data_IF_580693711823
#
_entry.id   IF_580693711823
#
_cell.length_a   1.000
_cell.length_b   1.000
_cell.length_c   1.000
_cell.angle_alpha   90.00
_cell.angle_beta   90.00
_cell.angle_gamma   90.00
#
_symmetry.space_group_name_H-M   'P 1'
#
loop_
_entity.id
_entity.type
_entity.pdbx_description
1 polymer ?
#
# COMPACT_ATOMS: atom_id res chain seq x y z
N UNK A 1 28.25 32.44 45.30
CA UNK A 1 27.36 32.56 44.53
C UNK A 1 27.33 33.60 43.15
N UNK A 2 28.14 34.84 43.32
CA UNK A 2 28.30 35.19 41.71
C UNK A 2 29.23 34.69 40.36
N UNK A 3 30.08 33.62 40.90
CA UNK A 3 31.25 33.35 39.81
C UNK A 3 30.63 31.68 39.43
N UNK A 4 29.30 30.83 39.86
CA UNK A 4 28.55 30.46 39.25
C UNK A 4 27.29 30.76 38.72
N UNK A 5 27.10 31.90 38.78
CA UNK A 5 26.56 32.51 37.55
C UNK A 5 26.89 32.76 36.37
N UNK A 6 28.12 33.24 36.88
CA UNK A 6 28.75 33.85 35.18
C UNK A 6 29.40 32.64 34.52
N UNK A 7 29.66 31.23 35.18
CA UNK A 7 29.85 30.12 34.63
C UNK A 7 28.72 29.65 33.59
N UNK A 8 27.71 29.80 34.38
CA UNK A 8 26.41 29.07 34.00
C UNK A 8 26.05 29.78 32.33
N UNK A 9 25.99 31.59 32.95
CA UNK A 9 26.18 32.64 31.20
C UNK A 9 26.97 32.37 30.45
N UNK A 10 28.26 31.85 30.31
CA UNK A 10 29.18 31.48 29.89
C UNK A 10 28.66 30.25 28.80
N UNK A 11 28.26 29.59 29.66
CA UNK A 11 28.05 27.80 29.18
C UNK A 11 26.98 28.17 27.80
N UNK A 12 25.61 28.93 28.76
CA UNK A 12 24.33 29.21 27.82
C UNK A 12 24.49 30.26 25.95
N UNK A 13 25.42 31.31 26.62
CA UNK A 13 25.94 31.75 25.51
C UNK A 13 27.20 30.72 24.49
N UNK A 14 27.80 29.95 24.76
CA UNK A 14 28.39 29.16 24.09
C UNK A 14 27.16 28.14 23.36
N UNK A 15 26.95 27.32 23.68
CA UNK A 15 25.50 26.58 22.92
C UNK A 15 24.35 27.43 22.08
N UNK A 16 24.36 28.30 22.60
CA UNK A 16 23.83 29.15 21.43
C UNK A 16 24.55 29.91 20.52
N UNK A 17 25.77 29.86 20.26
CA UNK A 17 26.66 30.19 19.15
C UNK A 17 26.40 28.94 18.67
N UNK A 18 27.11 27.38 19.14
CA UNK A 18 27.00 26.10 18.16
C UNK A 18 25.64 25.89 17.85
N UNK A 19 25.14 26.42 18.22
CA UNK A 19 23.84 26.30 17.82
C UNK A 19 23.25 26.99 16.29
N UNK A 20 23.66 28.31 16.75
CA UNK A 20 23.30 29.20 15.77
C UNK A 20 24.57 28.77 14.42
N UNK A 21 25.96 28.21 14.66
CA UNK A 21 26.67 28.08 13.85
C UNK A 21 25.89 26.80 12.91
N UNK A 22 25.56 25.59 13.98
CA UNK A 22 24.81 24.65 13.00
C UNK A 22 23.85 25.49 12.11
N UNK A 23 23.00 25.87 12.35
CA UNK A 23 21.93 26.59 11.41
C UNK A 23 22.16 27.50 10.10
N UNK A 24 23.08 27.98 10.44
CA UNK A 24 24.30 28.48 9.62
C UNK A 24 24.61 27.76 8.33
N UNK A 25 25.25 26.30 9.27
CA UNK A 25 25.95 25.51 7.98
C UNK A 25 24.86 24.16 7.56
N UNK A 26 23.69 24.75 7.46
CA UNK A 26 23.20 23.79 6.34
C UNK A 26 22.91 24.96 4.87
N UNK A 27 23.22 24.44 3.48
CA UNK A 27 23.69 23.37 2.83
C UNK A 27 25.24 23.49 2.05
N UNK A 28 25.80 22.05 2.08
CA UNK A 28 26.82 21.67 1.53
C UNK A 28 26.90 19.93 1.16
N UNK A 29 25.86 19.51 1.14
CA UNK A 29 25.68 17.95 0.49
C UNK A 29 24.25 17.38 -0.51
N UNK A 30 23.87 18.23 -1.15
CA UNK A 30 23.11 17.33 -1.97
C UNK A 30 23.46 18.52 -3.55
N UNK A 31 24.33 18.23 -4.52
CA UNK A 31 24.27 18.36 -5.72
C UNK A 31 23.44 18.01 -6.46
N UNK A 32 22.20 18.88 -6.27
CA UNK A 32 21.42 18.55 -7.77
C UNK A 32 21.37 19.45 -9.31
N UNK A 33 22.58 19.05 -10.00
CA UNK A 33 22.44 19.96 -11.06
C UNK A 33 21.47 19.90 -11.86
N UNK A 34 20.62 20.63 -11.79
CA UNK A 34 19.38 21.54 -12.65
C UNK A 34 20.24 22.17 -13.91
N UNK A 35 20.43 21.75 -14.87
CA UNK A 35 21.00 22.42 -16.31
C UNK A 35 19.58 23.08 -16.86
N UNK A 36 19.19 24.12 -17.19
CA UNK A 36 18.58 24.73 -17.66
C UNK A 36 18.65 25.28 -19.26
N UNK A 37 19.20 24.79 -20.28
CA UNK A 37 18.82 25.54 -21.40
C UNK A 37 19.84 24.93 -22.70
N UNK A 38 19.44 24.45 -23.47
CA UNK A 38 19.94 24.35 -24.50
C UNK A 38 19.12 23.17 -26.09
N UNK A 39 17.69 23.66 -26.18
CA UNK A 39 17.43 23.20 -27.59
C UNK A 39 18.69 23.69 -28.48
N UNK A 40 18.93 22.05 -29.44
CA UNK A 40 19.72 22.40 -30.83
C UNK A 40 18.81 21.02 -31.45
N UNK A 41 18.72 21.74 -32.61
CA UNK A 41 17.82 21.12 -33.64
C UNK A 41 18.77 20.25 -34.35
N UNK A 42 18.17 19.27 -34.66
CA UNK A 42 18.63 18.67 -36.66
C UNK A 42 19.58 17.39 -36.32
N UNK A 43 19.41 16.52 -37.60
CA UNK A 43 19.93 15.50 -37.73
C UNK A 43 19.14 13.80 -37.42
N UNK A 44 18.18 13.38 -37.61
CA UNK A 44 17.73 12.84 -39.11
C UNK A 44 18.70 11.17 -39.02
N UNK A 45 17.45 10.11 -39.39
CA UNK A 45 17.47 8.65 -39.51
C UNK A 45 16.18 8.34 -40.09
N UNK A 46 16.34 8.09 -41.59
CA UNK A 46 14.54 8.04 -42.11
C UNK A 46 14.43 6.36 -42.22
N UNK A 47 12.56 6.28 -41.74
CA UNK A 47 12.20 5.27 -41.72
C UNK A 47 11.34 4.57 -40.79
N UNK A 48 10.42 4.37 -40.70
CA UNK A 48 9.22 3.51 -41.56
C UNK A 48 7.96 3.90 -40.93
N UNK A 49 7.21 4.84 -41.84
CA UNK A 49 5.91 5.54 -41.68
C UNK A 49 4.93 5.11 -43.49
N UNK A 50 4.31 3.70 -43.15
CA UNK A 50 4.24 3.04 -44.04
C UNK A 50 3.30 1.74 -43.72
N UNK A 51 2.22 1.49 -42.96
CA UNK A 51 1.14 0.67 -43.48
C UNK A 51 -0.16 1.16 -42.54
N UNK A 52 -0.76 1.57 -43.54
CA UNK A 52 -2.37 1.89 -43.40
C UNK A 52 -3.72 0.85 -43.19
N UNK A 53 -3.54 -0.55 -42.59
CA UNK A 53 -4.23 -1.22 -42.63
C UNK A 53 -4.49 -2.11 -41.42
N UNK A 54 -4.86 -1.73 -40.39
CA UNK A 54 -5.91 -2.49 -38.88
C UNK A 54 -6.58 -1.49 -38.32
N UNK A 55 -7.55 -0.86 -38.60
CA UNK A 55 -8.30 -0.73 -37.26
C UNK A 55 -9.05 -1.91 -36.28
N UNK A 56 -8.79 -1.57 -35.58
CA UNK A 56 -9.39 -2.42 -33.97
C UNK A 56 -8.81 -1.66 -33.10
N UNK A 57 -9.56 -0.84 -32.70
CA UNK A 57 -10.04 -0.15 -31.15
C UNK A 57 -10.42 -1.55 -29.95
N UNK A 58 -9.17 -1.48 -29.49
CA UNK A 58 -9.42 -2.16 -28.10
C UNK A 58 -9.16 -1.26 -26.72
N UNK A 59 -9.72 -0.75 -26.54
CA UNK A 59 -10.24 0.12 -24.88
C UNK A 59 -9.27 -0.30 -24.08
N UNK A 60 -8.37 0.69 -23.90
CA UNK A 60 -7.32 1.18 -23.00
C UNK A 60 -7.99 1.87 -21.65
N UNK A 61 -9.04 1.88 -21.69
CA UNK A 61 -10.01 2.68 -20.59
C UNK A 61 -10.91 1.98 -19.40
N UNK A 62 -11.41 0.95 -19.57
CA UNK A 62 -12.61 0.64 -18.51
C UNK A 62 -11.68 0.32 -17.23
N UNK A 63 -10.34 -0.37 -17.05
CA UNK A 63 -10.27 -0.65 -15.91
C UNK A 63 -8.93 0.40 -14.80
N UNK A 64 -8.83 1.24 -15.64
CA UNK A 64 -8.06 2.86 -15.32
C UNK A 64 -9.41 3.59 -14.15
N UNK A 65 -10.96 3.86 -14.95
CA UNK A 65 -11.77 4.29 -14.24
C UNK A 65 -12.32 3.78 -13.32
N UNK A 66 -12.53 2.14 -13.23
CA UNK A 66 -13.02 1.18 -12.27
C UNK A 66 -12.49 1.90 -10.94
N UNK A 67 -11.09 1.47 -10.86
CA UNK A 67 -10.19 1.43 -10.32
C UNK A 67 -9.94 3.32 -9.34
N UNK A 68 -9.82 4.51 -10.18
CA UNK A 68 -9.95 5.91 -9.82
C UNK A 68 -11.82 6.44 -9.21
N UNK A 69 -12.70 5.67 -9.87
CA UNK A 69 -13.95 5.75 -9.46
C UNK A 69 -14.33 5.11 -8.33
N UNK A 70 -13.88 3.95 -7.66
CA UNK A 70 -14.35 3.29 -6.57
C UNK A 70 -13.25 4.44 -5.43
N UNK A 71 -11.93 4.81 -5.36
CA UNK A 71 -11.22 5.61 -4.43
C UNK A 71 -11.99 6.78 -4.45
N UNK A 72 -12.62 7.74 -5.77
CA UNK A 72 -13.30 8.70 -5.59
C UNK A 72 -15.07 8.61 -6.04
N UNK A 73 -15.29 8.41 -5.01
CA UNK A 73 -16.57 7.82 -4.95
C UNK A 73 -17.68 8.95 -4.45
N UNK A 74 -18.75 9.70 -4.67
CA UNK A 74 -19.06 10.63 -4.41
C UNK A 74 -20.41 10.09 -4.00
N UNK A 75 -20.84 10.46 -2.59
CA UNK A 75 -21.62 9.80 -1.64
C UNK A 75 -22.45 11.13 -1.38
N UNK A 76 -23.89 10.91 -0.91
CA UNK A 76 -25.27 11.54 -0.69
C UNK A 76 -24.86 12.51 0.65
N UNK A 77 -25.45 13.45 1.22
CA UNK A 77 -24.91 13.77 2.64
C UNK A 77 -26.33 12.74 3.67
N UNK A 78 -26.94 12.07 3.32
CA UNK A 78 -28.01 11.32 4.11
C UNK A 78 -27.08 9.92 3.45
N UNK A 79 -26.31 9.79 2.98
CA UNK A 79 -25.60 7.63 2.62
C UNK A 79 -25.67 7.59 4.00
N UNK A 80 -25.62 6.03 4.50
CA UNK A 80 -25.23 5.26 5.17
C UNK A 80 -24.65 4.25 5.07
N UNK A 81 -23.40 3.72 6.03
CA UNK A 81 -22.75 2.82 5.29
C UNK A 81 -23.82 1.73 5.28
N UNK A 82 -23.45 0.61 4.79
CA UNK A 82 -24.48 -0.92 4.34
C UNK A 82 -23.48 -1.43 6.08
N UNK A 83 -24.41 -2.84 6.23
CA UNK A 83 -24.53 -3.44 7.14
C UNK A 83 -23.07 -4.30 7.21
N UNK A 84 -22.17 -4.80 7.84
CA UNK A 84 -21.43 -6.12 7.73
C UNK A 84 -21.54 -7.14 7.40
N UNK A 85 -22.82 -7.52 7.33
CA UNK A 85 -23.91 -8.65 6.54
C UNK A 85 -23.67 -8.71 5.14
N UNK A 86 -24.44 -7.50 4.74
CA UNK A 86 -24.48 -7.30 3.17
C UNK A 86 -23.17 -7.22 2.52
N UNK A 87 -21.90 -6.22 3.19
CA UNK A 87 -20.50 -6.34 3.19
C UNK A 87 -20.01 -7.92 2.34
N UNK A 88 -20.51 -8.57 3.76
CA UNK A 88 -19.87 -9.85 3.29
C UNK A 88 -20.72 -10.52 2.07
N UNK A 89 -21.66 -10.25 2.36
CA UNK A 89 -22.16 -10.94 0.58
C UNK A 89 -21.78 -10.11 -0.48
N UNK A 90 -21.53 -8.77 -0.77
CA UNK A 90 -20.88 -8.12 -1.71
C UNK A 90 -19.06 -8.78 -2.15
N UNK A 91 -18.88 -9.13 -0.97
CA UNK A 91 -17.37 -9.83 -0.71
C UNK A 91 -17.54 -11.31 -1.73
N UNK A 92 -18.41 -12.05 -0.33
CA UNK A 92 -18.57 -14.01 -1.29
C UNK A 92 -18.82 -13.60 -3.06
N UNK A 93 -20.08 -12.80 -3.10
CA UNK A 93 -20.40 -12.40 -4.58
C UNK A 93 -19.08 -12.43 -5.82
N UNK A 94 -18.23 -11.37 -5.65
CA UNK A 94 -17.72 -10.65 -5.69
C UNK A 94 -16.02 -12.06 -6.02
N UNK A 95 -16.18 -12.38 -5.17
CA UNK A 95 -14.74 -13.55 -4.91
C UNK A 95 -15.10 -14.99 -5.73
N UNK A 96 -16.44 -15.13 -6.07
CA UNK A 96 -16.69 -15.98 -7.41
C UNK A 96 -16.08 -15.99 -8.15
N UNK A 97 -15.16 -15.12 -8.89
CA UNK A 97 -14.12 -14.40 -10.13
C UNK A 97 -12.89 -15.68 -9.85
N UNK A 98 -12.43 -15.50 -8.60
CA UNK A 98 -11.15 -16.11 -8.51
C UNK A 98 -11.67 -17.84 -8.32
N UNK A 99 -12.44 -18.36 -8.39
CA UNK A 99 -12.78 -19.77 -8.31
C UNK A 99 -14.11 -20.67 -7.57
N UNK A 100 -13.98 -21.23 -7.70
CA UNK A 100 -15.63 -22.57 -7.17
C UNK A 100 -16.13 -22.39 -6.03
N UNK A 101 -14.89 -23.14 -5.62
CA UNK A 101 -14.59 -23.52 -4.13
C UNK A 101 -13.79 -22.31 -3.12
N UNK A 102 -14.39 -21.07 -2.79
CA UNK A 102 -13.50 -19.88 -2.58
C UNK A 102 -14.27 -19.68 -1.40
N UNK A 103 -13.89 -18.87 -0.04
CA UNK A 103 -14.73 -18.51 1.16
C UNK A 103 -13.88 -17.24 1.39
N UNK A 104 -14.70 -16.46 2.67
CA UNK A 104 -13.89 -15.19 2.91
C UNK A 104 -13.72 -15.46 4.40
N UNK A 105 -12.06 -15.62 4.67
CA UNK A 105 -11.82 -15.96 5.79
C UNK A 105 -11.43 -14.67 6.73
N UNK A 106 -10.94 -13.77 6.24
CA UNK A 106 -10.90 -12.82 7.32
C UNK A 106 -11.92 -11.77 7.20
N UNK A 107 -12.19 -10.63 8.22
CA UNK A 107 -13.12 -9.24 7.68
C UNK A 107 -12.88 -8.56 8.34
N UNK A 108 -12.58 -7.40 8.15
CA UNK A 108 -12.13 -5.75 8.88
C UNK A 108 -12.89 -4.90 8.23
N UNK A 109 -13.82 -4.04 9.40
CA UNK A 109 -14.01 -2.64 9.08
C UNK A 109 -12.95 -1.86 9.04
N UNK A 110 -13.07 -0.82 7.87
CA UNK A 110 -12.14 0.30 8.28
C UNK A 110 -13.19 1.50 8.38
N UNK A 111 -12.55 2.49 8.41
CA UNK A 111 -13.30 3.88 8.11
C UNK A 111 -13.73 4.40 6.95
N UNK A 112 -12.89 4.03 6.07
CA UNK A 112 -12.93 4.17 4.42
C UNK A 112 -13.53 2.68 3.43
N UNK A 113 -13.55 1.90 3.88
CA UNK A 113 -13.91 0.12 3.41
C UNK A 113 -14.10 -0.76 4.42
N UNK A 114 -14.40 -1.36 3.83
CA UNK A 114 -14.85 -3.00 4.44
C UNK A 114 -13.50 -3.96 3.52
N UNK A 115 -12.55 -4.65 4.80
CA UNK A 115 -11.58 -5.47 3.82
C UNK A 115 -11.88 -7.12 4.61
N UNK A 116 -11.60 -7.80 3.16
CA UNK A 116 -11.35 -9.42 3.46
C UNK A 116 -10.81 -10.04 2.75
N UNK A 117 -10.36 -11.26 3.66
CA UNK A 117 -9.13 -12.17 3.22
C UNK A 117 -10.19 -13.25 1.95
N UNK A 118 -9.73 -13.45 0.79
CA UNK A 118 -10.07 -14.40 0.15
C UNK A 118 -9.44 -15.87 0.08
N UNK A 119 -9.57 -16.77 0.25
CA UNK A 119 -9.10 -18.45 0.95
C UNK A 119 -10.14 -19.34 -0.02
N UNK A 120 -8.74 -19.81 -0.58
CA UNK A 120 -9.43 -21.07 -1.53
C UNK A 120 -9.14 -22.55 -0.79
N UNK A 121 -10.97 -22.60 -0.22
CA UNK A 121 -10.85 -24.01 0.46
C UNK A 121 -10.49 -25.35 -0.06
N UNK A 122 -10.32 -25.18 -0.96
CA UNK A 122 -9.53 -26.65 -1.69
C UNK A 122 -7.92 -26.61 -0.86
N UNK A 123 -7.24 -25.63 -0.96
CA UNK A 123 -5.96 -25.59 -0.73
C UNK A 123 -5.79 -25.09 0.63
N UNK A 124 -6.75 -24.34 1.60
CA UNK A 124 -6.50 -23.53 3.08
C UNK A 124 -5.47 -22.81 2.58
N UNK A 125 -5.61 -21.76 1.31
CA UNK A 125 -4.62 -21.16 1.17
C UNK A 125 -5.21 -19.83 1.03
N UNK A 126 -4.91 -18.11 1.40
CA UNK A 126 -4.69 -17.14 1.35
C UNK A 126 -4.67 -16.48 -0.32
N UNK A 127 -5.70 -16.18 -0.91
CA UNK A 127 -5.41 -16.18 -2.50
C UNK A 127 -5.60 -14.54 -2.79
N UNK A 128 -6.37 -13.79 -2.18
CA UNK A 128 -6.51 -12.57 -2.79
C UNK A 128 -6.80 -11.56 -1.41
N UNK A 129 -7.20 -10.24 -1.98
CA UNK A 129 -7.97 -9.30 -0.80
C UNK A 129 -8.77 -8.32 -2.16
N UNK A 130 -10.11 -8.31 -1.10
CA UNK A 130 -10.83 -7.61 -1.69
C UNK A 130 -11.32 -6.84 -0.49
N UNK A 131 -12.09 -5.12 -1.35
CA UNK A 131 -12.46 -4.45 -0.37
C UNK A 131 -14.22 -4.21 -0.88
N UNK A 132 -14.77 -3.72 -0.07
CA UNK A 132 -16.02 -3.08 -0.48
C UNK A 132 -16.60 -1.98 0.24
N UNK A 133 -16.51 -0.76 -0.97
CA UNK A 133 -17.29 0.40 -0.43
C UNK A 133 -18.18 0.41 0.63
N UNK A 134 -18.15 1.10 1.41
CA UNK A 134 -18.99 1.15 2.74
C UNK A 134 -20.33 1.51 2.35
N UNK A 135 -20.92 2.56 1.36
CA UNK A 135 -21.83 3.03 1.11
C UNK A 135 -22.41 2.34 -0.08
N UNK A 136 -21.77 1.93 -1.56
CA UNK A 136 -22.48 1.78 -2.47
C UNK A 136 -22.35 -0.12 -2.15
N UNK A 137 -21.61 -0.08 -1.31
CA UNK A 137 -21.48 -2.41 -1.71
C UNK A 137 -20.58 -2.69 -2.30
N UNK A 138 -20.38 -1.72 -3.50
CA UNK A 138 -19.09 -2.13 -4.69
C UNK A 138 -18.04 -3.08 -4.01
N UNK A 139 -18.09 -3.99 -4.55
CA UNK A 139 -17.02 -4.96 -4.11
C UNK A 139 -15.54 -4.80 -5.33
N UNK A 140 -14.63 -4.52 -4.66
CA UNK A 140 -13.37 -4.51 -6.17
C UNK A 140 -12.22 -5.33 -5.27
N UNK A 141 -11.18 -5.39 -5.98
CA UNK A 141 -9.68 -5.95 -5.66
C UNK A 141 -8.99 -4.54 -4.74
N UNK A 142 -8.29 -5.46 -3.54
CA UNK A 142 -7.56 -4.64 -2.79
C UNK A 142 -6.39 -3.42 -3.96
N UNK A 143 -6.24 -2.41 -3.83
CA UNK A 143 -5.24 -1.82 -4.65
C UNK A 143 -3.78 -2.04 -4.61
N UNK A 144 -2.69 -1.89 -4.76
CA UNK A 144 -1.72 -1.50 -4.63
C UNK A 144 -1.27 -3.43 -4.80
N UNK A 145 -0.90 -4.11 -3.93
CA UNK A 145 0.07 -5.56 -3.56
C UNK A 145 -0.81 -6.71 -4.47
N UNK A 146 -2.50 -6.38 -3.95
CA UNK A 146 -3.28 -7.77 -4.61
C UNK A 146 -3.00 -7.66 -6.01
N UNK A 147 -3.47 -5.98 -6.84
CA UNK A 147 -3.48 -6.43 -8.31
C UNK A 147 -1.91 -6.48 -8.53
N UNK A 148 -0.78 -5.68 -7.97
CA UNK A 148 0.66 -5.50 -9.26
C UNK A 148 1.38 -6.55 -8.48
N UNK A 149 1.53 -7.35 -7.29
CA UNK A 149 2.30 -8.42 -6.63
C UNK A 149 1.75 -9.69 -6.81
N UNK A 150 0.25 -9.84 -6.89
CA UNK A 150 -0.35 -11.25 -6.65
C UNK A 150 -0.12 -12.05 -8.34
N UNK A 151 0.78 -13.13 -7.69
CA UNK A 151 1.56 -13.87 -9.07
C UNK A 151 -0.05 -14.92 -9.89
N UNK A 152 -1.07 -15.11 -8.46
CA UNK A 152 -1.94 -16.08 -9.57
C UNK A 152 -2.84 -14.99 -9.85
N UNK A 153 -3.29 -14.06 -9.48
CA UNK A 153 -4.50 -13.03 -10.21
C UNK A 153 -4.36 -11.44 -10.68
N UNK A 154 -3.19 -11.55 -10.47
CA UNK A 154 -2.66 -9.76 -10.48
C UNK A 154 -1.78 -9.70 -11.41
N UNK A 155 -1.15 -8.37 -12.14
CA UNK A 155 -0.08 -8.31 -13.28
C UNK A 155 1.10 -8.83 -12.40
N UNK A 156 1.49 -9.58 -11.01
CA UNK A 156 2.46 -10.53 -10.88
C UNK A 156 2.45 -11.53 -11.81
N UNK A 157 2.13 -12.15 -12.23
CA UNK A 157 2.15 -13.19 -13.36
C UNK A 157 3.06 -13.41 -14.17
N UNK A 158 3.57 -12.22 -14.18
CA UNK A 158 4.56 -12.07 -15.66
C UNK A 158 5.95 -12.37 -14.55
N UNK A 159 5.91 -12.10 -13.24
CA UNK A 159 7.39 -12.20 -12.75
C UNK A 159 7.84 -13.66 -12.57
N UNK A 160 8.80 -13.64 -12.86
CA UNK A 160 10.04 -14.34 -12.98
C UNK A 160 11.07 -14.73 -11.92
N UNK A 161 11.40 -16.62 -11.67
CA UNK A 161 12.17 -16.23 -10.45
C UNK A 161 11.52 -17.29 -9.34
N UNK A 162 12.39 -17.23 -8.33
CA UNK A 162 12.13 -17.62 -6.88
C UNK A 162 11.81 -16.60 -6.20
N UNK A 163 11.35 -16.75 -5.07
CA UNK A 163 11.33 -15.92 -3.84
C UNK A 163 12.79 -15.95 -3.35
N UNK A 164 12.55 -14.52 -3.02
CA UNK A 164 13.99 -14.35 -2.12
C UNK A 164 13.86 -13.90 -0.52
N UNK A 165 12.25 -13.89 -0.25
CA UNK A 165 11.86 -13.61 1.56
C UNK A 165 10.61 -14.64 1.59
N UNK A 166 10.89 -15.80 2.55
CA UNK A 166 9.80 -16.49 3.47
C UNK A 166 9.18 -15.50 4.21
N UNK A 167 8.03 -15.97 4.58
CA UNK A 167 7.57 -15.32 6.08
C UNK A 167 8.11 -14.57 6.83
N UNK A 168 8.79 -15.71 7.63
CA UNK A 168 9.76 -15.07 8.43
C UNK A 168 11.07 -13.85 8.28
N UNK A 169 11.38 -13.82 6.90
CA UNK A 169 12.65 -12.94 6.29
C UNK A 169 11.35 -11.74 6.12
N UNK A 170 10.21 -11.76 5.37
CA UNK A 170 9.12 -10.86 5.38
C UNK A 170 8.83 -9.82 6.33
N UNK A 171 8.68 -10.60 7.50
CA UNK A 171 7.86 -10.15 8.76
C UNK A 171 9.13 -9.24 9.67
N UNK A 172 10.35 -9.67 9.17
CA UNK A 172 11.02 -9.48 10.07
C UNK A 172 11.48 -7.83 9.13
N UNK A 173 11.69 -7.69 8.15
CA UNK A 173 11.69 -6.21 7.29
C UNK A 173 10.52 -5.74 7.71
N UNK A 174 8.93 -6.17 8.03
CA UNK A 174 8.27 -5.27 8.10
C UNK A 174 8.41 -4.78 9.61
N UNK A 175 8.93 -5.48 10.42
CA UNK A 175 8.88 -5.36 12.13
C UNK A 175 10.11 -4.17 12.16
N UNK A 176 11.20 -4.06 10.96
CA UNK A 176 12.22 -3.01 11.10
C UNK A 176 11.74 -2.27 10.53
N UNK A 177 10.94 -1.96 9.68
CA UNK A 177 10.64 -0.57 8.63
C UNK A 177 9.80 -0.15 9.57
N UNK A 178 9.03 -0.40 10.82
CA UNK A 178 8.08 -0.11 11.39
C UNK A 178 8.47 0.74 12.83
N UNK A 179 9.66 0.38 12.95
CA UNK A 179 10.56 1.34 14.17
C UNK A 179 10.60 2.64 13.59
N UNK A 180 10.65 2.92 12.35
CA UNK A 180 11.09 4.23 12.02
C UNK A 180 9.26 5.07 11.68
N UNK A 181 8.57 3.78 11.30
CA UNK A 181 7.87 4.28 10.57
C UNK A 181 6.31 4.72 11.45
N UNK A 182 6.20 3.79 12.33
CA UNK A 182 5.48 4.00 13.32
C UNK A 182 6.08 3.18 14.98
N UNK A 183 6.93 3.83 15.78
CA UNK A 183 7.19 3.93 16.51
C UNK A 183 6.45 3.13 17.75
N UNK A 184 6.89 1.89 18.14
CA UNK A 184 6.18 0.88 18.91
C UNK A 184 5.23 0.20 18.78
N UNK A 185 4.69 0.42 17.62
CA UNK A 185 3.81 -0.95 16.37
C UNK A 185 4.70 -1.96 16.70
N UNK A 186 3.55 -3.17 16.56
CA UNK A 186 4.27 -4.78 16.23
C UNK A 186 3.41 -5.34 15.25
N UNK A 187 3.86 -6.47 14.71
CA UNK A 187 2.97 -7.15 13.93
C UNK A 187 2.06 -7.77 14.73
N UNK A 188 0.92 -7.73 14.07
CA UNK A 188 -0.36 -8.45 14.76
C UNK A 188 -1.02 -10.10 14.48
N UNK A 189 -0.85 -9.88 12.84
CA UNK A 189 -1.37 -10.60 12.11
C UNK A 189 -0.35 -10.90 10.71
N UNK A 190 -0.72 -12.15 10.14
CA UNK A 190 0.26 -12.15 9.21
C UNK A 190 -0.74 -13.10 8.22
N UNK A 191 -0.67 -12.58 6.88
CA UNK A 191 -1.51 -13.41 5.77
C UNK A 191 -0.22 -13.58 4.59
N UNK A 192 -0.55 -14.95 4.03
CA UNK A 192 0.46 -15.43 2.66
C UNK A 192 -0.37 -15.52 1.85
N UNK A 193 -0.13 -14.50 0.97
CA UNK A 193 -0.84 -14.83 -0.37
C UNK A 193 0.13 -15.01 -1.57
N UNK A 194 -0.39 -15.06 -2.91
CA UNK A 194 0.80 -15.69 -3.95
C UNK A 194 1.56 -14.29 -4.38
N UNK A 195 3.05 -14.54 -4.03
CA UNK A 195 3.89 -13.73 -4.46
C UNK A 195 4.05 -12.38 -3.59
N UNK A 196 3.21 -11.93 -1.93
CA UNK A 196 3.87 -11.28 -1.04
C UNK A 196 2.73 -11.62 0.19
N UNK A 197 3.66 -10.89 0.85
CA UNK A 197 2.80 -11.28 2.78
C UNK A 197 2.32 -9.63 3.04
N UNK A 198 0.77 -10.21 3.36
CA UNK A 198 0.26 -9.20 4.09
C UNK A 198 0.51 -9.18 5.81
N UNK A 199 0.53 -8.20 6.52
CA UNK A 199 0.95 -7.70 7.52
C UNK A 199 -0.08 -6.58 8.13
N UNK A 200 -0.75 -7.08 9.15
CA UNK A 200 -1.68 -5.92 10.12
C UNK A 200 -0.67 -6.00 11.61
N UNK A 201 -0.56 -4.16 11.22
CA UNK A 201 0.14 -3.72 12.66
C UNK A 201 -0.36 -2.81 13.73
N UNK A 202 0.19 -2.93 14.74
CA UNK A 202 -0.25 -1.61 15.51
C UNK A 202 -0.13 -1.82 17.28
N UNK A 203 -0.10 -0.96 18.46
CA UNK A 203 0.47 -1.11 19.47
C UNK A 203 -0.41 -1.37 19.86
N UNK A 204 -2.20 -2.00 20.04
CA UNK A 204 -2.68 -2.98 21.35
C UNK A 204 -3.72 -3.37 20.18
N UNK A 205 -4.21 -2.73 18.58
CA UNK A 205 -5.17 -2.94 18.03
C UNK A 205 -4.58 -2.69 16.37
N UNK A 206 -5.22 -3.04 15.46
CA UNK A 206 -4.94 -3.30 14.44
C UNK A 206 -4.60 -1.24 13.86
N UNK A 207 -3.83 -0.73 14.11
CA UNK A 207 -3.62 0.54 13.35
C UNK A 207 -3.35 0.98 11.83
N UNK A 208 -2.91 -0.14 10.77
CA UNK A 208 -2.68 -0.38 9.55
C UNK A 208 -2.16 -1.18 8.90
N UNK A 209 -2.18 -1.26 7.98
CA UNK A 209 -1.92 -2.69 7.02
C UNK A 209 -0.58 -2.59 5.98
N UNK A 210 0.33 -3.55 5.75
CA UNK A 210 1.39 -3.16 4.82
C UNK A 210 1.41 -4.60 4.56
N UNK A 211 2.37 -4.44 3.10
CA UNK A 211 2.20 -6.07 2.65
C UNK A 211 4.45 -5.55 2.14
N UNK A 212 4.39 -7.31 2.05
CA UNK A 212 6.38 -7.35 1.72
C UNK A 212 6.51 -7.93 0.66
N UNK A 213 6.83 -7.38 -0.72
CA UNK A 213 6.62 -8.56 -2.03
C UNK A 213 8.02 -9.52 -1.45
N UNK A 214 7.62 -11.13 -2.07
CA UNK A 214 8.42 -12.00 -1.44
C UNK A 214 9.29 -12.13 -2.43
N UNK A 215 9.61 -11.61 -3.64
CA UNK A 215 10.71 -11.54 -4.44
C UNK A 215 12.24 -10.66 -4.33
N UNK A 216 11.13 -9.49 -3.73
CA UNK A 216 12.21 -7.93 -3.55
C UNK A 216 12.35 -7.62 -2.10
N UNK A 217 11.63 -7.64 -1.53
CA UNK A 217 11.22 -7.36 -0.06
C UNK A 217 11.09 -5.88 -0.20
N UNK A 218 10.61 -5.35 -0.94
CA UNK A 218 9.54 -4.02 -0.68
C UNK A 218 8.51 -3.55 -0.35
N UNK A 219 8.29 -3.01 0.71
CA UNK A 219 7.45 -2.82 1.42
C UNK A 219 6.48 -1.85 1.06
N UNK A 220 4.88 -2.12 1.19
CA UNK A 220 4.22 -1.33 0.70
C UNK A 220 2.92 -0.79 1.74
N UNK A 221 3.16 -0.06 2.06
CA UNK A 221 2.07 0.36 3.51
C UNK A 221 0.37 1.16 2.89
N UNK A 222 -0.46 0.17 3.06
CA UNK A 222 -2.01 0.31 2.90
C UNK A 222 -2.81 1.54 3.54
N UNK A 223 -2.66 2.98 2.31
CA UNK A 223 -3.14 3.96 3.14
C UNK A 223 -4.33 4.49 2.45
N UNK A 224 -5.16 3.85 2.38
CA UNK A 224 -6.52 3.67 1.75
C UNK A 224 -7.88 3.23 3.36
N UNK A 225 -7.40 2.83 3.58
CA UNK A 225 -8.62 1.98 4.28
C UNK A 225 -9.13 2.73 5.91
N UNK A 226 -8.21 3.90 6.01
CA UNK A 226 -8.67 4.78 7.55
C UNK A 226 -8.78 4.36 8.76
N UNK A 227 -9.23 4.91 9.30
CA UNK A 227 -9.41 4.28 11.02
C UNK A 227 -9.56 2.64 10.97
N UNK A 228 -9.46 2.27 11.90
CA UNK A 228 -10.18 0.35 12.15
C UNK A 228 -11.29 0.52 12.83
N UNK A 229 -12.09 0.04 12.57
CA UNK A 229 -13.24 -0.17 13.44
C UNK A 229 -13.46 -1.48 13.93
N UNK A 230 -13.01 -2.51 13.88
CA UNK A 230 -13.04 -3.94 14.75
C UNK A 230 -12.92 -5.10 13.31
N UNK A 231 -12.90 -6.65 13.47
CA UNK A 231 -13.08 -7.12 12.10
C UNK A 231 -13.45 -8.55 13.16
N UNK A 232 -13.23 -9.13 12.31
CA UNK A 232 -13.86 -11.07 12.70
C UNK A 232 -13.15 -12.08 11.92
N UNK A 233 -12.85 -13.35 12.17
CA UNK A 233 -12.73 -14.51 11.42
C UNK A 233 -13.85 -15.32 11.16
N UNK A 234 -14.12 -15.28 9.36
CA UNK A 234 -15.49 -15.81 9.39
C UNK A 234 -15.46 -17.29 9.48
N UNK A 235 -14.95 -17.95 8.95
CA UNK A 235 -14.37 -19.52 9.01
C UNK A 235 -14.09 -20.44 10.16
N UNK A 236 -14.61 -19.73 11.33
CA UNK A 236 -13.90 -20.63 12.64
C UNK A 236 -15.14 -21.41 12.85
#
# INVERSE_FOLDING_TARGET
>A
MAQSKNIIIGLLVLAVIVLLAFLAFKPMMYSSTYNPGGYQSGHMGPGMMNNPDYNYSYESGMMGNMMMGNMMALYYPESKPITQDEAIKSMQSFAKQYGSNIEIDDFMAFSSNYYGVVKDANSNQDIAEVLVDRYSGSAYPEPGPNMMWNTRYGAGRTQAGSTGYDLAGAKKLAEDFLTGYLPGAEILESKAMPGYYTFDFGRNDTEGMLSVNTFSGQIWVHTWHGSYLGGMNITS
#
